data_IF_008031064077
#
_entry.id   IF_008031064077
#
_cell.length_a   1.000
_cell.length_b   1.000
_cell.length_c   1.000
_cell.angle_alpha   90.00
_cell.angle_beta   90.00
_cell.angle_gamma   90.00
#
_symmetry.space_group_name_H-M   'P 1'
#
loop_
_entity.id
_entity.type
_entity.pdbx_description
1 polymer ?
#
# COMPACT_ATOMS: atom_id res chain seq x y z
N UNK A 1 4.06 53.97 85.64
CA UNK A 1 3.20 52.77 85.30
C UNK A 1 3.76 51.63 85.65
N UNK A 2 2.28 50.32 85.93
CA UNK A 2 3.24 49.31 87.03
C UNK A 2 3.56 48.58 85.32
N UNK A 3 4.55 47.57 86.39
CA UNK A 3 5.60 46.62 85.65
C UNK A 3 4.48 45.42 84.39
N UNK A 4 4.06 45.29 86.08
CA UNK A 4 2.48 44.11 85.06
C UNK A 4 1.71 44.88 84.07
N UNK A 5 1.39 46.62 83.71
CA UNK A 5 0.65 47.34 82.71
C UNK A 5 1.83 47.15 81.30
N UNK A 6 3.16 47.37 81.31
CA UNK A 6 3.66 47.35 80.52
C UNK A 6 4.36 45.55 80.00
N UNK A 7 4.55 44.77 80.62
CA UNK A 7 4.06 43.37 80.18
C UNK A 7 2.98 43.28 79.03
N UNK A 8 1.69 43.45 79.56
CA UNK A 8 0.55 43.68 78.75
C UNK A 8 0.92 44.30 77.43
N UNK A 9 1.14 45.26 77.55
CA UNK A 9 1.51 46.29 76.32
C UNK A 9 2.41 45.33 75.47
N UNK A 10 3.61 45.07 76.12
CA UNK A 10 4.93 44.15 74.66
C UNK A 10 3.75 42.76 74.62
N UNK A 11 3.58 42.01 75.37
CA UNK A 11 2.78 41.17 75.12
C UNK A 11 1.82 41.02 73.88
N UNK A 12 1.24 42.23 73.95
CA UNK A 12 -0.19 42.91 72.52
C UNK A 12 1.18 42.90 72.17
N UNK A 13 1.68 43.83 71.62
CA UNK A 13 2.55 44.14 70.51
C UNK A 13 3.59 43.20 69.57
N UNK A 14 3.91 41.76 70.61
CA UNK A 14 4.42 40.61 69.98
C UNK A 14 3.10 40.16 69.12
N UNK A 15 2.42 39.73 70.04
CA UNK A 15 1.06 38.92 69.26
C UNK A 15 0.64 39.87 67.76
N UNK A 16 0.50 41.15 68.09
CA UNK A 16 0.01 41.84 66.37
C UNK A 16 1.05 41.84 65.88
N UNK A 17 2.43 42.06 66.60
CA UNK A 17 3.48 41.94 65.09
C UNK A 17 3.73 40.02 64.34
N UNK A 18 3.76 39.52 64.98
CA UNK A 18 3.41 37.79 64.84
C UNK A 18 2.43 38.15 63.74
N UNK A 19 1.12 38.33 64.23
CA UNK A 19 0.12 38.35 62.96
C UNK A 19 0.18 38.79 61.68
N UNK A 20 0.69 39.97 61.67
CA UNK A 20 1.27 40.92 60.72
C UNK A 20 2.41 40.24 59.68
N UNK A 21 3.19 39.59 60.34
CA UNK A 21 4.50 38.51 59.42
C UNK A 21 4.01 37.83 59.27
N UNK A 22 2.57 36.57 59.57
CA UNK A 22 1.89 35.56 59.07
C UNK A 22 1.20 35.77 58.15
N UNK A 23 0.50 37.57 58.27
CA UNK A 23 -0.22 37.56 56.89
C UNK A 23 0.74 38.19 55.81
N UNK A 24 1.67 38.48 55.90
CA UNK A 24 3.00 39.04 55.20
C UNK A 24 3.45 38.36 54.24
N UNK A 25 3.88 36.89 55.23
CA UNK A 25 4.34 35.90 54.43
C UNK A 25 3.33 35.02 53.70
N UNK A 26 2.17 34.79 54.51
CA UNK A 26 1.04 34.22 53.62
C UNK A 26 0.54 35.01 51.77
N UNK A 27 0.74 36.79 52.24
CA UNK A 27 0.79 37.15 51.16
C UNK A 27 1.88 36.59 49.59
N UNK A 28 3.37 37.24 50.48
CA UNK A 28 4.12 36.90 49.72
C UNK A 28 4.61 35.13 48.81
N UNK A 29 4.14 34.35 49.88
CA UNK A 29 3.86 33.25 49.04
C UNK A 29 3.11 32.89 48.20
N UNK A 30 1.69 33.22 48.58
CA UNK A 30 0.43 33.20 47.25
C UNK A 30 0.79 34.20 46.63
N UNK A 31 1.79 35.29 46.04
CA UNK A 31 2.04 35.97 45.47
C UNK A 31 3.34 35.53 44.24
N UNK A 32 4.27 34.63 44.63
CA UNK A 32 5.25 33.63 44.14
C UNK A 32 4.52 32.61 43.38
N UNK A 33 3.41 32.03 44.01
CA UNK A 33 2.98 30.89 43.68
C UNK A 33 2.18 30.99 42.45
N UNK A 34 1.30 32.57 42.36
CA UNK A 34 0.55 32.83 41.13
C UNK A 34 1.61 33.18 40.00
N UNK A 35 2.23 33.88 40.66
CA UNK A 35 3.26 34.25 39.69
C UNK A 35 4.35 32.88 38.72
N UNK A 36 4.70 31.57 39.58
CA UNK A 36 5.34 30.23 38.90
C UNK A 36 4.25 30.20 38.27
N UNK A 37 2.90 29.99 38.70
CA UNK A 37 1.82 29.36 37.35
C UNK A 37 1.14 30.26 36.07
N UNK A 38 1.58 31.54 36.19
CA UNK A 38 1.64 32.31 35.13
C UNK A 38 2.68 32.26 34.09
N UNK A 39 3.68 31.64 34.61
CA UNK A 39 5.37 31.49 33.73
C UNK A 39 4.95 30.26 33.24
N UNK A 40 4.39 29.47 34.32
CA UNK A 40 4.22 27.82 33.31
C UNK A 40 3.12 27.88 32.67
N UNK A 41 2.20 28.32 32.58
CA UNK A 41 1.04 28.94 31.20
C UNK A 41 1.60 29.41 30.32
N UNK A 42 2.39 30.94 30.10
CA UNK A 42 3.20 31.33 28.96
C UNK A 42 4.17 30.39 28.64
N UNK A 43 4.47 29.41 29.22
CA UNK A 43 5.40 28.50 28.42
C UNK A 43 4.80 27.33 27.39
N UNK A 44 3.55 26.74 28.04
CA UNK A 44 2.78 25.98 27.15
C UNK A 44 1.90 26.69 26.36
N UNK A 45 1.51 28.29 26.20
CA UNK A 45 0.72 29.34 25.25
C UNK A 45 2.09 28.68 24.32
N UNK A 46 3.04 29.22 24.38
CA UNK A 46 4.15 29.12 23.55
C UNK A 46 4.18 27.82 22.90
N UNK A 47 4.44 26.95 23.19
CA UNK A 47 4.56 25.73 22.45
C UNK A 47 3.27 24.98 21.93
N UNK A 48 2.07 25.45 22.38
CA UNK A 48 0.77 25.66 21.37
C UNK A 48 0.80 25.99 20.51
N UNK A 49 1.34 27.20 20.46
CA UNK A 49 1.88 28.59 19.25
C UNK A 49 2.56 27.87 18.41
N UNK A 50 3.31 26.86 19.00
CA UNK A 50 4.45 26.60 17.91
C UNK A 50 3.74 25.43 17.28
N UNK A 51 3.52 24.23 17.94
CA UNK A 51 2.49 23.35 17.72
C UNK A 51 1.77 23.59 16.47
N UNK A 52 0.38 25.20 16.68
CA UNK A 52 -0.26 25.12 15.96
C UNK A 52 0.28 25.77 14.35
N UNK A 53 1.76 26.68 14.89
CA UNK A 53 2.15 27.02 13.42
C UNK A 53 2.62 25.61 12.60
N UNK A 54 3.35 24.33 13.19
CA UNK A 54 3.40 23.35 12.76
C UNK A 54 2.25 22.65 12.02
N UNK A 55 1.41 22.55 12.54
CA UNK A 55 0.49 22.21 12.22
C UNK A 55 -0.79 23.14 10.99
N UNK A 56 -0.63 24.47 11.24
CA UNK A 56 -0.84 25.28 10.32
C UNK A 56 0.21 25.32 8.80
N UNK A 57 1.35 25.15 9.07
CA UNK A 57 1.91 24.29 7.53
C UNK A 57 1.18 23.41 7.35
N UNK A 58 -0.11 23.38 6.60
CA UNK A 58 -0.73 22.51 5.83
C UNK A 58 0.01 22.24 4.53
N UNK A 59 0.80 21.26 4.33
CA UNK A 59 1.58 21.15 3.02
C UNK A 59 0.72 21.12 1.80
N UNK A 60 0.22 21.97 1.54
CA UNK A 60 -0.80 21.70 0.10
C UNK A 60 -0.37 21.53 -0.90
N UNK A 61 1.08 21.43 -1.74
CA UNK A 61 1.77 20.67 -2.22
C UNK A 61 2.13 18.81 -1.54
N UNK A 62 2.14 18.40 -0.28
CA UNK A 62 2.48 17.49 0.00
C UNK A 62 1.01 16.72 -0.20
N UNK A 63 -0.50 17.44 0.10
CA UNK A 63 -1.58 16.88 0.04
C UNK A 63 -2.22 16.78 -1.32
N UNK A 64 -1.80 18.10 -2.26
CA UNK A 64 -1.33 18.10 -3.82
C UNK A 64 -1.09 16.75 -4.46
N UNK A 65 0.23 16.61 -3.92
CA UNK A 65 0.74 15.50 -4.46
C UNK A 65 0.47 13.84 -3.83
N UNK A 66 0.00 13.90 -2.46
CA UNK A 66 -1.08 12.65 -2.45
C UNK A 66 -2.11 12.66 -3.23
N UNK A 67 -3.08 13.50 -3.08
CA UNK A 67 -4.42 13.86 -4.14
C UNK A 67 -4.04 13.22 -5.71
N UNK A 68 -2.78 14.00 -6.37
CA UNK A 68 -2.24 13.98 -7.65
C UNK A 68 -2.68 12.01 -7.70
N UNK A 69 -1.19 11.90 -6.84
CA UNK A 69 -1.28 10.26 -6.99
C UNK A 69 -2.24 9.36 -6.91
N UNK A 70 -3.25 10.10 -5.87
CA UNK A 70 -4.34 9.37 -5.68
C UNK A 70 -4.95 9.30 -6.74
N UNK A 71 -5.46 10.03 -7.62
CA UNK A 71 -6.04 10.59 -8.44
C UNK A 71 -5.45 9.93 -10.15
N UNK A 72 -4.37 9.89 -9.73
CA UNK A 72 -3.56 9.30 -10.94
C UNK A 72 -3.88 7.51 -10.72
N UNK A 73 -3.63 7.36 -9.72
CA UNK A 73 -4.12 6.24 -9.54
C UNK A 73 -5.50 5.51 -9.94
N UNK A 74 -6.75 6.70 -9.61
CA UNK A 74 -7.84 6.06 -9.76
C UNK A 74 -7.77 5.76 -11.89
N UNK A 75 -6.77 6.56 -12.92
CA UNK A 75 -6.84 6.44 -13.46
C UNK A 75 -6.24 4.76 -14.13
N UNK A 76 -5.56 4.24 -13.25
CA UNK A 76 -5.52 2.61 -13.41
C UNK A 76 -6.06 1.18 -12.85
N UNK A 77 -7.25 2.23 -12.44
CA UNK A 77 -8.78 1.44 -12.01
C UNK A 77 -9.74 1.72 -12.83
N UNK A 78 -9.73 0.79 -14.22
CA UNK A 78 -11.21 0.81 -14.69
C UNK A 78 -12.37 -0.09 -14.35
N UNK A 79 -13.35 -0.10 -13.85
CA UNK A 79 -14.28 -0.99 -13.74
C UNK A 79 -15.43 -1.33 -14.59
N UNK A 80 -15.29 -0.83 -15.96
CA UNK A 80 -15.92 -0.96 -17.26
C UNK A 80 -15.33 -1.44 -18.67
N UNK A 81 -14.09 -0.85 -18.81
CA UNK A 81 -13.51 -1.09 -20.58
C UNK A 81 -11.90 -1.65 -19.60
N UNK A 82 -11.05 -2.50 -20.81
CA UNK A 82 -9.74 -2.24 -20.60
C UNK A 82 -8.84 -1.00 -20.70
N UNK A 83 -7.92 -0.51 -19.78
CA UNK A 83 -7.06 0.62 -19.72
C UNK A 83 -6.18 0.81 -21.03
N UNK A 84 -5.84 2.17 -21.72
CA UNK A 84 -4.83 2.12 -22.80
C UNK A 84 -3.52 1.69 -22.07
N UNK A 85 -2.72 0.90 -22.69
CA UNK A 85 -1.14 1.10 -22.35
C UNK A 85 -0.16 1.07 -22.94
N UNK A 86 0.52 1.86 -23.08
CA UNK A 86 1.74 1.40 -24.37
C UNK A 86 2.75 0.73 -24.47
N UNK A 87 2.24 0.18 -26.10
CA UNK A 87 3.25 -1.07 -26.25
C UNK A 87 1.72 -2.31 -26.33
N UNK A 88 0.75 -2.40 -25.95
CA UNK A 88 0.03 -3.09 -25.65
C UNK A 88 -1.61 -2.82 -26.89
N UNK A 89 -1.86 -4.10 -27.80
CA UNK A 89 -2.96 -3.43 -28.62
C UNK A 89 -4.09 -4.68 -27.99
N UNK A 90 -5.06 -4.20 -27.48
CA UNK A 90 -6.56 -5.28 -27.60
C UNK A 90 -7.35 -5.27 -28.56
N UNK A 91 -7.46 -6.59 -29.71
CA UNK A 91 -8.39 -6.35 -30.52
C UNK A 91 -9.71 -7.41 -30.08
N UNK A 92 -10.70 -6.89 -29.94
CA UNK A 92 -11.75 -7.38 -29.93
C UNK A 92 -12.62 -8.85 -30.36
N UNK A 93 -12.76 -9.47 -30.13
CA UNK A 93 -13.30 -10.97 -30.67
C UNK A 93 -14.81 -10.72 -30.41
N UNK A 94 -15.24 -12.32 -30.78
CA UNK A 94 -16.31 -12.28 -30.24
C UNK A 94 -16.89 -12.48 -29.41
N UNK A 95 -16.00 -13.64 -28.63
CA UNK A 95 -16.50 -13.95 -27.36
C UNK A 95 -15.14 -14.48 -26.49
N UNK A 96 -14.18 -13.39 -27.03
CA UNK A 96 -13.17 -13.22 -26.61
C UNK A 96 -12.02 -12.12 -27.26
N UNK A 97 -10.60 -11.46 -26.58
CA UNK A 97 -10.08 -10.82 -27.35
C UNK A 97 -8.57 -10.86 -27.04
N UNK A 98 -7.96 -10.59 -28.77
CA UNK A 98 -6.66 -11.03 -28.58
C UNK A 98 -5.99 -9.51 -28.07
N UNK A 99 -5.10 -9.86 -27.32
CA UNK A 99 -3.89 -9.30 -26.31
C UNK A 99 -2.69 -9.61 -27.07
N UNK A 100 -2.23 -7.72 -27.48
CA UNK A 100 -0.94 -8.28 -28.31
C UNK A 100 -0.25 -7.05 -27.70
N UNK A 101 1.40 -7.74 -27.08
CA UNK A 101 2.30 -6.73 -26.41
C UNK A 101 3.33 -6.88 -27.20
N UNK A 102 3.86 -5.63 -27.88
CA UNK A 102 4.82 -5.54 -29.06
C UNK A 102 5.35 -5.08 -27.99
N UNK A 103 5.77 -4.62 -26.86
CA UNK A 103 6.95 -4.39 -26.08
C UNK A 103 7.68 -5.81 -25.25
N UNK A 104 6.86 -6.79 -24.95
CA UNK A 104 7.59 -7.84 -24.43
C UNK A 104 7.49 -8.85 -25.61
N UNK A 105 6.72 -8.54 -26.95
CA UNK A 105 6.74 -9.89 -28.35
C UNK A 105 5.96 -10.62 -28.09
N UNK A 106 5.21 -10.69 -27.25
CA UNK A 106 3.84 -11.93 -27.16
C UNK A 106 2.44 -11.52 -27.87
N UNK A 107 1.60 -12.58 -28.10
CA UNK A 107 0.07 -12.16 -28.04
C UNK A 107 -0.61 -13.33 -27.38
N UNK A 108 -1.66 -13.09 -26.82
CA UNK A 108 -2.67 -14.14 -26.24
C UNK A 108 -3.82 -13.84 -25.88
N UNK A 109 -4.91 -15.15 -26.27
CA UNK A 109 -5.96 -14.45 -26.32
C UNK A 109 -6.71 -14.34 -24.33
N UNK A 110 -7.41 -13.60 -24.26
CA UNK A 110 -8.16 -13.52 -23.01
C UNK A 110 -9.54 -13.73 -23.08
N UNK A 111 -10.28 -13.93 -22.58
CA UNK A 111 -12.05 -13.93 -21.75
C UNK A 111 -12.52 -12.37 -22.48
N UNK A 112 -13.47 -11.97 -22.76
CA UNK A 112 -13.94 -10.96 -23.00
C UNK A 112 -14.34 -10.09 -21.62
N UNK A 113 -14.82 -10.85 -21.25
CA UNK A 113 -15.29 -10.26 -19.56
C UNK A 113 -14.46 -10.00 -18.45
N UNK A 114 -13.16 -10.02 -18.65
CA UNK A 114 -11.96 -9.71 -18.36
C UNK A 114 -11.64 -8.74 -18.66
N UNK A 115 -11.15 -7.56 -17.95
CA UNK A 115 -10.84 -5.89 -18.12
C UNK A 115 -9.51 -6.02 -18.20
N UNK A 116 -8.42 -5.65 -19.14
CA UNK A 116 -6.50 -5.09 -18.74
C UNK A 116 -7.06 -3.80 -17.82
N UNK A 117 -6.53 -3.86 -16.26
CA UNK A 117 -6.76 -3.24 -15.20
C UNK A 117 -5.26 -3.28 -14.66
N UNK A 118 -5.33 -2.01 -13.80
CA UNK A 118 -4.62 -1.93 -12.40
C UNK A 118 -3.27 -2.68 -13.25
N UNK A 119 -2.78 -2.23 -14.53
CA UNK A 119 -1.47 -2.73 -15.45
C UNK A 119 -0.25 -1.51 -15.29
N UNK A 120 0.47 -1.52 -14.77
CA UNK A 120 1.84 -0.53 -14.92
C UNK A 120 2.04 0.33 -15.82
N UNK A 121 2.45 -1.03 -16.46
CA UNK A 121 3.58 -1.50 -17.63
C UNK A 121 3.07 -2.43 -18.31
N UNK A 122 3.74 -2.64 -19.53
CA UNK A 122 3.66 -3.77 -20.43
C UNK A 122 4.53 -4.77 -19.79
N UNK A 123 5.06 -4.83 -18.98
CA UNK A 123 6.16 -5.96 -18.27
C UNK A 123 4.72 -6.77 -17.38
N UNK A 124 3.99 -5.89 -16.82
CA UNK A 124 2.78 -6.47 -15.98
C UNK A 124 1.11 -6.18 -16.61
N UNK A 125 0.72 -7.13 -16.77
CA UNK A 125 -0.60 -6.92 -17.33
C UNK A 125 -1.75 -8.14 -16.24
N UNK A 126 -2.55 -7.50 -16.23
CA UNK A 126 -3.73 -7.94 -14.72
C UNK A 126 -5.04 -7.53 -15.49
N UNK A 127 -5.76 -8.99 -15.75
CA UNK A 127 -7.46 -9.27 -16.06
C UNK A 127 -7.81 -9.47 -15.00
N UNK A 128 -8.69 -7.78 -14.92
CA UNK A 128 -9.61 -8.35 -14.21
C UNK A 128 -11.42 -8.90 -14.27
N UNK A 129 -11.86 -9.70 -13.83
CA UNK A 129 -13.40 -10.20 -13.86
C UNK A 129 -14.33 -8.62 -13.22
N UNK A 130 -15.18 -8.51 -14.38
CA UNK A 130 -16.07 -7.36 -14.31
C UNK A 130 -17.08 -8.17 -13.57
N UNK A 131 -17.54 -8.98 -13.25
CA UNK A 131 -18.48 -9.55 -12.31
C UNK A 131 -18.13 -10.16 -11.12
N UNK A 132 -16.48 -9.63 -10.41
CA UNK A 132 -16.03 -9.45 -9.47
C UNK A 132 -16.10 -8.09 -8.77
N UNK A 133 -15.67 -7.36 -9.85
CA UNK A 133 -15.85 -5.95 -9.74
C UNK A 133 -17.00 -5.51 -9.48
N UNK A 134 -18.33 -6.09 -9.91
CA UNK A 134 -19.37 -5.30 -10.01
C UNK A 134 -20.49 -6.12 -8.83
N UNK A 135 -20.07 -7.41 -8.01
CA UNK A 135 -20.53 -7.59 -6.82
C UNK A 135 -19.52 -6.92 -5.25
N UNK A 136 -18.70 -6.01 -6.06
CA UNK A 136 -17.85 -5.17 -4.49
C UNK A 136 -16.90 -6.61 -4.22
N UNK A 137 -16.55 -7.06 -4.56
CA UNK A 137 -15.46 -8.43 -4.17
C UNK A 137 -14.34 -7.22 -3.85
N UNK A 138 -13.67 -7.58 -2.57
CA UNK A 138 -12.26 -7.21 -2.43
C UNK A 138 -11.37 -6.99 -3.95
N UNK A 139 -10.46 -6.13 -4.09
CA UNK A 139 -9.68 -6.24 -4.75
C UNK A 139 -8.71 -7.24 -5.39
N UNK A 140 -8.23 -7.66 -4.14
CA UNK A 140 -7.24 -8.97 -4.47
C UNK A 140 -8.34 -9.88 -5.35
N UNK A 141 -9.09 -10.32 -4.75
CA UNK A 141 -10.21 -11.07 -5.49
C UNK A 141 -10.46 -11.23 -7.27
N UNK A 142 -10.04 -9.55 -7.37
CA UNK A 142 -10.62 -8.90 -8.98
C UNK A 142 -10.13 -10.01 -9.98
N UNK A 143 -8.82 -10.00 -9.91
CA UNK A 143 -7.59 -10.63 -10.94
C UNK A 143 -7.80 -11.99 -11.33
N UNK A 144 -8.07 -12.38 -12.40
CA UNK A 144 -8.54 -13.82 -12.96
C UNK A 144 -7.24 -14.18 -13.72
N UNK A 145 -6.33 -13.73 -14.19
CA UNK A 145 -5.18 -13.72 -15.39
C UNK A 145 -4.15 -12.55 -14.87
N UNK A 146 -2.82 -13.07 -14.70
CA UNK A 146 -2.15 -11.77 -14.37
C UNK A 146 -0.80 -12.19 -15.63
N UNK A 147 0.15 -11.66 -16.44
CA UNK A 147 0.76 -12.23 -16.85
C UNK A 147 2.38 -10.60 -16.53
N UNK A 148 3.59 -11.36 -15.94
CA UNK A 148 4.56 -11.33 -15.72
C UNK A 148 5.57 -10.80 -16.49
N UNK A 149 6.30 -10.62 -16.71
CA UNK A 149 7.58 -10.37 -17.22
C UNK A 149 8.95 -9.99 -16.76
N UNK A 150 9.64 -10.66 -15.98
CA UNK A 150 10.30 -10.10 -14.97
C UNK A 150 12.00 -10.46 -16.21
N UNK A 151 13.03 -9.02 -15.90
CA UNK A 151 14.15 -9.07 -16.23
C UNK A 151 15.39 -9.59 -15.10
N UNK A 152 16.58 -10.53 -15.65
CA UNK A 152 16.92 -10.59 -14.18
C UNK A 152 18.42 -9.21 -14.22
N UNK A 153 18.45 -8.34 -14.98
CA UNK A 153 19.36 -7.29 -14.58
C UNK A 153 18.58 -6.40 -13.76
N UNK A 154 17.28 -6.77 -13.65
CA UNK A 154 17.08 -6.14 -12.27
C UNK A 154 17.17 -6.99 -11.15
N UNK A 155 17.60 -6.63 -9.92
CA UNK A 155 18.06 -6.84 -8.54
C UNK A 155 17.00 -7.01 -8.01
N UNK A 156 16.04 -6.27 -8.21
CA UNK A 156 14.65 -6.37 -7.47
C UNK A 156 14.11 -7.98 -7.57
N UNK A 157 13.71 -8.55 -9.06
CA UNK A 157 13.21 -9.70 -9.30
C UNK A 157 13.69 -10.90 -9.65
N UNK A 158 15.52 -11.19 -8.72
CA UNK A 158 16.28 -12.20 -8.95
C UNK A 158 15.47 -13.51 -8.03
N UNK A 159 14.62 -13.41 -7.21
CA UNK A 159 14.24 -14.38 -6.26
C UNK A 159 13.15 -14.97 -7.30
N UNK A 160 12.22 -14.34 -8.02
CA UNK A 160 11.41 -15.21 -8.65
C UNK A 160 11.84 -15.87 -9.79
N UNK A 161 13.42 -15.50 -10.68
CA UNK A 161 13.86 -16.13 -11.54
C UNK A 161 14.91 -17.14 -10.57
N UNK A 162 15.12 -17.29 -9.22
CA UNK A 162 15.76 -18.08 -8.33
C UNK A 162 15.09 -19.66 -8.11
N UNK A 163 13.81 -18.80 -8.30
CA UNK A 163 12.25 -20.19 -7.33
C UNK A 163 11.98 -20.51 -8.98
N UNK A 164 11.71 -19.98 -10.15
CA UNK A 164 11.64 -21.02 -11.23
C UNK A 164 12.84 -21.73 -11.57
N UNK A 165 14.13 -21.58 -10.97
CA UNK A 165 15.13 -22.86 -11.20
C UNK A 165 15.00 -23.71 -9.99
N UNK A 166 14.18 -23.51 -9.20
CA UNK A 166 14.36 -24.82 -7.83
C UNK A 166 12.56 -25.03 -8.60
N UNK A 167 11.87 -24.62 -8.99
CA UNK A 167 10.61 -25.20 -9.31
C UNK A 167 10.91 -26.52 -10.50
N UNK A 168 11.90 -26.45 -11.72
CA UNK A 168 12.49 -27.04 -11.72
C UNK A 168 12.42 -27.98 -11.29
N UNK A 169 13.30 -28.19 -10.51
CA UNK A 169 13.78 -29.64 -9.57
C UNK A 169 12.58 -30.63 -8.81
N UNK A 170 11.32 -29.51 -8.66
CA UNK A 170 10.13 -30.35 -7.72
C UNK A 170 9.61 -31.47 -8.76
N UNK A 171 9.45 -32.40 -7.80
CA UNK A 171 8.42 -33.43 -8.50
C UNK A 171 6.75 -33.65 -9.03
N UNK A 172 6.55 -32.55 -8.65
CA UNK A 172 5.05 -31.47 -9.14
C UNK A 172 4.93 -31.17 -9.67
N UNK A 173 6.14 -30.22 -10.61
CA UNK A 173 6.16 -29.54 -12.03
C UNK A 173 5.79 -30.37 -13.07
N UNK A 174 5.12 -29.74 -13.50
CA UNK A 174 4.65 -30.33 -15.28
C UNK A 174 5.20 -29.46 -15.98
N UNK A 175 6.01 -30.19 -17.27
CA UNK A 175 6.33 -29.76 -18.43
C UNK A 175 5.40 -29.78 -19.56
N UNK A 176 4.76 -28.59 -19.74
CA UNK A 176 4.04 -28.42 -20.63
C UNK A 176 4.27 -27.74 -22.31
N UNK A 177 4.21 -27.88 -23.34
CA UNK A 177 4.28 -27.25 -24.32
C UNK A 177 3.33 -26.58 -25.00
N UNK A 178 3.49 -25.28 -25.39
CA UNK A 178 2.49 -24.33 -25.72
C UNK A 178 3.01 -23.57 -26.78
N UNK A 179 2.45 -23.57 -28.25
CA UNK A 179 2.98 -23.11 -29.43
C UNK A 179 4.50 -23.10 -29.67
N UNK A 180 5.20 -24.20 -29.13
CA UNK A 180 6.29 -25.21 -29.87
C UNK A 180 7.45 -24.56 -28.44
N UNK A 181 6.92 -23.86 -27.65
CA UNK A 181 7.47 -23.13 -26.18
C UNK A 181 7.31 -24.29 -24.99
N UNK A 182 8.41 -24.34 -24.47
CA UNK A 182 8.18 -25.80 -23.02
C UNK A 182 8.10 -24.84 -22.02
N UNK A 183 7.24 -24.85 -21.11
CA UNK A 183 6.16 -23.97 -20.12
C UNK A 183 6.42 -25.57 -19.09
N UNK A 184 6.71 -24.55 -17.67
CA UNK A 184 6.59 -25.55 -16.30
C UNK A 184 5.61 -24.70 -15.85
N UNK A 185 3.99 -25.79 -15.84
CA UNK A 185 3.24 -25.75 -14.91
C UNK A 185 3.36 -26.11 -13.37
N UNK A 186 2.77 -25.02 -12.58
CA UNK A 186 2.96 -25.24 -10.94
C UNK A 186 2.11 -24.67 -10.42
N UNK A 187 1.45 -25.99 -9.72
CA UNK A 187 0.68 -25.75 -8.67
C UNK A 187 0.80 -24.66 -7.45
N UNK A 188 0.09 -23.63 -7.43
CA UNK A 188 0.27 -23.27 -5.86
C UNK A 188 0.13 -23.82 -4.89
N UNK A 189 1.31 -23.65 -3.71
CA UNK A 189 1.41 -24.45 -2.79
C UNK A 189 0.63 -24.93 -1.94
N UNK A 190 -0.59 -23.69 -1.44
CA UNK A 190 -2.02 -23.66 -0.58
C UNK A 190 -3.19 -24.43 -0.98
N UNK A 191 -3.12 -24.61 -2.86
CA UNK A 191 -4.31 -25.32 -3.72
C UNK A 191 -3.93 -26.91 -3.35
N UNK A 192 -4.87 -27.37 -3.81
CA UNK A 192 -5.41 -28.64 -3.73
C UNK A 192 -5.11 -29.23 -5.48
N UNK A 193 -4.07 -30.00 -5.66
CA UNK A 193 -4.05 -30.58 -7.13
C UNK A 193 -5.39 -31.75 -7.39
N UNK A 194 -6.23 -31.73 -6.27
CA UNK A 194 -7.64 -32.34 -7.05
C UNK A 194 -8.55 -31.16 -7.52
N UNK A 195 -8.26 -29.96 -7.16
CA UNK A 195 -9.49 -29.27 -6.78
C UNK A 195 -9.35 -28.76 -8.56
N UNK A 196 -10.13 -28.52 -9.35
CA UNK A 196 -10.29 -28.18 -10.81
C UNK A 196 -10.56 -26.81 -10.76
N UNK A 197 -10.68 -26.22 -9.66
CA UNK A 197 -10.86 -24.17 -9.71
C UNK A 197 -9.06 -24.29 -8.72
N UNK A 198 -8.42 -24.90 -8.81
CA UNK A 198 -6.90 -24.70 -7.86
C UNK A 198 -6.32 -23.53 -9.35
N UNK A 199 -5.41 -22.82 -8.80
CA UNK A 199 -4.63 -21.75 -8.98
C UNK A 199 -3.26 -22.07 -9.53
N UNK A 200 -2.45 -21.93 -10.91
CA UNK A 200 -1.69 -22.38 -11.58
C UNK A 200 -0.93 -20.98 -12.09
N UNK A 201 1.08 -21.47 -11.81
CA UNK A 201 1.81 -20.44 -12.60
C UNK A 201 2.06 -21.21 -13.57
N UNK A 202 2.34 -20.95 -14.88
CA UNK A 202 2.99 -21.08 -15.98
C UNK A 202 3.97 -20.13 -16.31
N UNK A 203 5.37 -20.93 -16.39
CA UNK A 203 6.30 -20.12 -16.31
C UNK A 203 7.36 -20.06 -17.82
N UNK A 204 7.82 -19.45 -18.25
CA UNK A 204 9.38 -19.66 -19.02
C UNK A 204 10.14 -18.79 -19.02
N UNK A 205 11.21 -19.61 -19.40
CA UNK A 205 12.64 -18.36 -19.61
C UNK A 205 12.88 -18.60 -21.27
N UNK A 206 12.86 -17.20 -21.31
CA UNK A 206 13.28 -16.93 -23.03
C UNK A 206 13.77 -15.71 -23.26
N UNK A 207 15.03 -16.07 -23.98
CA UNK A 207 16.07 -14.73 -24.53
C UNK A 207 16.61 -14.00 -22.61
N UNK A 208 16.52 -14.69 -22.01
CA UNK A 208 17.18 -14.43 -20.49
C UNK A 208 15.70 -13.38 -19.84
N UNK A 209 14.62 -13.77 -20.03
CA UNK A 209 13.57 -12.92 -19.50
C UNK A 209 12.82 -14.17 -19.18
N UNK A 210 11.84 -13.85 -17.72
CA UNK A 210 10.98 -14.59 -17.38
C UNK A 210 9.86 -14.19 -17.42
N UNK A 211 9.22 -15.40 -18.16
CA UNK A 211 7.36 -14.94 -18.51
C UNK A 211 6.72 -16.16 -17.43
N UNK A 212 5.76 -15.28 -17.02
CA UNK A 212 4.63 -15.71 -16.25
C UNK A 212 3.55 -15.22 -16.40
N UNK A 213 2.91 -16.35 -16.30
CA UNK A 213 1.24 -16.14 -16.35
C UNK A 213 0.19 -16.98 -15.29
N UNK A 214 -0.01 -16.21 -14.42
CA UNK A 214 -0.84 -16.86 -13.08
C UNK A 214 -2.47 -16.73 -13.72
N UNK A 215 -2.82 -18.07 -13.09
CA UNK A 215 -4.23 -17.89 -13.51
C UNK A 215 -5.31 -18.23 -12.15
N UNK A 216 -6.11 -17.51 -11.82
CA UNK A 216 -6.73 -18.11 -10.81
C UNK A 216 -8.25 -18.86 -10.96
N UNK A 217 -8.68 -20.28 -10.51
CA UNK A 217 -9.53 -21.10 -10.93
C UNK A 217 -8.84 -21.66 -12.91
N UNK A 218 -8.11 -22.32 -12.61
CA UNK A 218 -7.50 -22.98 -14.27
C UNK A 218 -8.91 -23.70 -14.98
N UNK A 219 -9.94 -24.49 -14.13
CA UNK A 219 -10.99 -24.84 -15.12
C UNK A 219 -11.72 -23.92 -16.27
N UNK A 220 -11.37 -22.27 -15.80
CA UNK A 220 -12.09 -21.12 -16.28
C UNK A 220 -10.84 -20.91 -17.30
N UNK A 221 -9.90 -20.62 -16.94
CA UNK A 221 -8.96 -19.47 -18.01
C UNK A 221 -7.87 -20.59 -18.34
N UNK A 222 -7.25 -22.14 -18.58
CA UNK A 222 -6.23 -22.60 -18.56
C UNK A 222 -6.42 -22.54 -20.29
N UNK A 223 -7.46 -23.09 -20.89
CA UNK A 223 -7.55 -22.69 -22.55
C UNK A 223 -7.01 -21.88 -23.09
N UNK A 224 -6.96 -20.37 -22.58
CA UNK A 224 -6.47 -19.24 -23.02
C UNK A 224 -5.03 -19.10 -22.60
N UNK A 225 -4.44 -20.00 -21.82
CA UNK A 225 -2.63 -20.20 -22.07
C UNK A 225 -2.67 -20.53 -23.12
N UNK A 226 -2.74 -21.68 -23.54
CA UNK A 226 -2.47 -23.08 -24.47
C UNK A 226 -2.68 -21.63 -25.83
N UNK A 227 -3.44 -20.20 -25.43
CA UNK A 227 -3.08 -19.28 -27.04
C UNK A 227 -1.82 -18.87 -26.66
N UNK A 228 -0.91 -18.68 -25.47
CA UNK A 228 -0.06 -17.76 -25.77
C UNK A 228 0.94 -17.96 -26.62
N UNK A 229 1.51 -16.88 -27.59
CA UNK A 229 2.78 -17.14 -28.90
C UNK A 229 3.61 -15.86 -28.61
N UNK A 230 4.88 -16.18 -28.58
CA UNK A 230 5.79 -15.65 -29.25
C UNK A 230 5.85 -14.59 -30.53
N UNK A 231 5.52 -13.70 -30.38
CA UNK A 231 5.41 -12.79 -31.68
C UNK A 231 7.25 -12.44 -32.21
N UNK A 232 7.45 -12.75 -33.38
CA UNK A 232 8.88 -12.05 -33.65
C UNK A 232 8.77 -10.57 -34.10
N UNK A 233 10.20 -9.95 -33.27
CA UNK A 233 10.25 -8.59 -33.57
C UNK A 233 10.83 -8.61 -35.12
#
# INVERSE_FOLDING_TARGET
MSWAVIKKILLFFSIVLLITLSAGGYFLYQKVTINKKIEQTKQELQQIEQEIEKTKKFNEEEYAEKLSRALDFESYFSTSTDIQLEGVEIINKRDRKLVINHTEGYQIEIPKELILNRSRDASSLNFDSLKAISVYAPTRYWTAIFIYIYYPTDEYWKDEIEEYYQDLTKSTTQKIVINGVEFIKVLLPEEDPEDPDASYFYKTIINNKLYMIYIVSAKLYEDYVKTFKFINK
#
